data_IF_892933415421
#
_entry.id   IF_892933415421
#
_cell.length_a   1.000
_cell.length_b   1.000
_cell.length_c   1.000
_cell.angle_alpha   90.00
_cell.angle_beta   90.00
_cell.angle_gamma   90.00
#
_symmetry.space_group_name_H-M   'P 1'
#
loop_
_entity.id
_entity.type
_entity.pdbx_description
1 polymer ?
#
# COMPACT_ATOMS: atom_id res chain seq x y z
N UNK A 1 -18.73 -18.98 24.33
CA UNK A 1 -17.89 -17.35 23.94
C UNK A 1 -17.65 -16.45 23.16
N UNK A 2 -15.93 -16.65 23.00
CA UNK A 2 -14.94 -16.27 21.83
C UNK A 2 -15.46 -16.43 20.51
N UNK A 3 -15.70 -17.47 20.51
CA UNK A 3 -16.27 -18.33 18.90
C UNK A 3 -17.57 -17.52 18.38
N UNK A 4 -18.14 -17.18 19.44
CA UNK A 4 -19.88 -16.49 19.17
C UNK A 4 -19.18 -15.19 19.09
N UNK A 5 -18.80 -14.31 19.72
CA UNK A 5 -18.50 -12.99 19.45
C UNK A 5 -18.08 -12.46 18.42
N UNK A 6 -16.99 -13.22 18.03
CA UNK A 6 -16.00 -13.56 16.23
C UNK A 6 -16.79 -12.95 15.38
N UNK A 7 -17.82 -14.26 15.45
CA UNK A 7 -19.10 -14.45 14.21
C UNK A 7 -19.90 -13.66 14.35
N UNK A 8 -19.93 -12.43 15.18
CA UNK A 8 -21.40 -11.19 15.38
C UNK A 8 -22.52 -12.29 15.33
N UNK A 9 -23.15 -13.26 15.36
CA UNK A 9 -24.59 -14.01 15.96
C UNK A 9 -25.05 -14.11 16.85
N UNK A 10 -25.96 -13.15 16.95
CA UNK A 10 -26.85 -12.64 18.24
C UNK A 10 -27.59 -13.98 18.53
N UNK A 11 -28.25 -14.70 17.58
CA UNK A 11 -28.65 -15.83 18.40
C UNK A 11 -28.23 -16.82 18.99
N UNK A 12 -26.51 -17.04 18.78
CA UNK A 12 -25.38 -17.78 19.03
C UNK A 12 -25.09 -17.38 20.74
N UNK A 13 -25.15 -15.83 20.71
CA UNK A 13 -24.75 -15.11 21.65
C UNK A 13 -25.42 -14.89 23.41
N UNK A 14 -27.10 -14.81 22.96
CA UNK A 14 -27.99 -15.48 23.48
C UNK A 14 -27.79 -16.73 24.19
N UNK A 15 -27.90 -18.05 23.16
CA UNK A 15 -27.83 -19.25 24.00
C UNK A 15 -26.14 -19.24 24.48
N UNK A 16 -25.21 -18.11 24.38
CA UNK A 16 -23.93 -18.59 25.08
C UNK A 16 -24.28 -17.98 26.58
N UNK A 17 -24.87 -16.65 26.72
CA UNK A 17 -25.46 -16.22 27.38
C UNK A 17 -25.81 -16.98 28.90
N UNK A 18 -26.86 -18.12 28.60
CA UNK A 18 -27.21 -19.05 29.50
C UNK A 18 -26.17 -19.59 29.70
N UNK A 19 -25.32 -20.22 29.17
CA UNK A 19 -23.81 -20.97 29.19
C UNK A 19 -23.06 -20.35 30.81
N UNK A 20 -23.12 -18.71 29.81
CA UNK A 20 -22.01 -18.31 30.85
C UNK A 20 -22.68 -17.76 32.32
N UNK A 21 -23.84 -17.49 32.56
CA UNK A 21 -24.39 -17.32 33.77
C UNK A 21 -24.65 -18.23 34.56
N UNK A 22 -25.58 -19.25 33.51
CA UNK A 22 -26.25 -20.37 34.40
C UNK A 22 -25.61 -21.41 34.57
N UNK A 23 -23.95 -21.81 33.73
CA UNK A 23 -23.65 -23.03 33.30
C UNK A 23 -24.23 -23.70 32.56
N UNK A 24 -23.91 -24.95 32.15
CA UNK A 24 -23.77 -26.14 31.25
C UNK A 24 -23.53 -27.48 31.68
N UNK A 25 -24.22 -28.24 32.62
CA UNK A 25 -24.01 -29.58 32.98
C UNK A 25 -23.65 -30.69 31.94
N UNK A 26 -24.08 -30.19 30.52
CA UNK A 26 -23.89 -31.65 29.74
C UNK A 26 -22.94 -30.96 28.84
N UNK A 27 -22.70 -30.11 28.74
CA UNK A 27 -20.85 -29.79 28.13
C UNK A 27 -19.84 -29.65 29.73
N UNK A 28 -20.18 -29.49 30.69
CA UNK A 28 -19.28 -29.50 31.83
C UNK A 28 -18.79 -28.09 32.17
N UNK A 29 -19.61 -26.81 31.55
CA UNK A 29 -19.32 -25.24 31.93
C UNK A 29 -20.13 -25.04 33.32
N UNK A 30 -19.33 -24.69 34.22
CA UNK A 30 -19.54 -24.89 35.87
C UNK A 30 -21.07 -23.09 35.92
N UNK A 31 -20.67 -22.04 34.64
CA UNK A 31 -21.47 -20.76 35.02
C UNK A 31 -21.11 -20.14 35.98
N UNK A 32 -21.29 -18.87 36.02
CA UNK A 32 -20.88 -17.67 37.22
C UNK A 32 -21.78 -18.03 38.63
N UNK A 33 -22.62 -17.94 38.32
CA UNK A 33 -23.54 -18.42 40.08
C UNK A 33 -23.32 -19.73 40.64
N UNK A 34 -22.59 -20.57 40.00
CA UNK A 34 -21.55 -21.45 40.61
C UNK A 34 -20.39 -21.49 40.92
N UNK A 35 -20.10 -20.73 40.44
CA UNK A 35 -18.66 -19.79 41.29
C UNK A 35 -18.83 -18.55 42.14
N UNK A 36 -20.19 -18.70 42.69
CA UNK A 36 -20.36 -17.58 43.85
C UNK A 36 -20.44 -16.09 43.28
N UNK A 37 -20.70 -16.26 41.47
CA UNK A 37 -21.27 -14.71 41.59
C UNK A 37 -22.88 -14.69 41.26
N UNK A 38 -22.85 -13.52 41.72
CA UNK A 38 -24.56 -13.39 41.37
C UNK A 38 -25.07 -13.37 40.04
N UNK A 39 -26.21 -13.24 39.71
CA UNK A 39 -26.83 -13.67 38.15
C UNK A 39 -27.00 -12.06 37.87
N UNK A 40 -27.42 -10.92 38.73
CA UNK A 40 -27.10 -9.19 38.48
C UNK A 40 -25.78 -9.14 37.64
N UNK A 41 -24.92 -9.48 38.40
CA UNK A 41 -23.44 -9.14 38.41
C UNK A 41 -23.15 -9.72 36.67
N UNK A 42 -23.05 -11.44 36.55
CA UNK A 42 -23.01 -12.29 36.00
C UNK A 42 -23.16 -11.56 34.54
N UNK A 43 -24.75 -11.16 34.66
CA UNK A 43 -25.58 -10.90 33.25
C UNK A 43 -25.00 -9.14 32.73
N UNK A 44 -24.53 -8.63 33.47
CA UNK A 44 -23.71 -7.14 33.68
C UNK A 44 -22.72 -6.92 32.91
N UNK A 45 -22.03 -8.34 33.52
CA UNK A 45 -20.34 -8.90 32.32
C UNK A 45 -20.59 -8.92 31.18
N UNK A 46 -21.67 -9.82 31.21
CA UNK A 46 -22.00 -10.35 29.56
C UNK A 46 -22.28 -9.07 28.61
N UNK A 47 -23.10 -8.58 29.04
CA UNK A 47 -23.65 -7.17 28.52
C UNK A 47 -22.45 -6.65 28.12
N UNK A 48 -21.87 -6.44 28.89
CA UNK A 48 -20.62 -5.55 28.48
C UNK A 48 -19.41 -6.25 27.43
N UNK A 49 -19.30 -7.44 27.73
CA UNK A 49 -18.85 -8.34 26.16
C UNK A 49 -19.66 -8.14 25.10
N UNK A 50 -20.58 -7.71 25.24
CA UNK A 50 -21.42 -8.24 23.83
C UNK A 50 -21.29 -6.92 23.26
N UNK A 51 -21.29 -5.69 24.09
CA UNK A 51 -20.98 -4.36 23.86
C UNK A 51 -19.87 -4.07 23.15
N UNK A 52 -18.67 -4.58 23.74
CA UNK A 52 -17.19 -4.75 23.27
C UNK A 52 -17.67 -5.35 22.16
N UNK A 53 -18.28 -6.39 21.88
CA UNK A 53 -17.95 -7.11 20.84
C UNK A 53 -18.61 -6.71 19.37
N UNK A 54 -19.38 -5.91 19.89
CA UNK A 54 -20.08 -5.00 18.57
C UNK A 54 -19.18 -3.94 17.97
N UNK A 55 -17.87 -3.28 19.04
CA UNK A 55 -17.62 -2.05 18.52
C UNK A 55 -16.06 -2.11 19.31
N UNK A 56 -15.49 -3.12 19.44
CA UNK A 56 -14.50 -4.05 19.79
C UNK A 56 -13.28 -3.74 18.44
N UNK A 57 -12.37 -2.75 18.14
CA UNK A 57 -11.56 -2.95 17.55
C UNK A 57 -10.04 -3.47 18.14
N UNK A 58 -9.14 -4.15 17.64
CA UNK A 58 -8.24 -4.74 17.99
C UNK A 58 -7.25 -3.65 18.34
N UNK A 59 -6.58 -3.48 19.59
CA UNK A 59 -5.99 -2.53 20.20
C UNK A 59 -4.85 -2.00 19.81
N UNK A 60 -4.21 -3.32 19.53
CA UNK A 60 -2.87 -3.61 19.37
C UNK A 60 -2.44 -3.20 17.29
N UNK A 61 -3.53 -4.25 16.93
CA UNK A 61 -3.70 -3.15 15.13
C UNK A 61 -3.75 -2.00 15.02
N UNK A 62 -4.85 -0.96 16.40
CA UNK A 62 -4.83 0.35 15.76
C UNK A 62 -3.63 0.74 16.22
N UNK A 63 -3.36 0.89 17.59
CA UNK A 63 -1.49 1.19 17.66
C UNK A 63 -0.17 1.08 16.44
N UNK A 64 -0.18 -0.16 16.07
CA UNK A 64 0.67 -0.43 15.07
C UNK A 64 0.34 0.14 13.67
N UNK A 65 -1.00 0.78 13.26
CA UNK A 65 -1.14 1.37 12.01
C UNK A 65 -1.26 2.76 12.11
N UNK A 66 -1.33 3.36 13.51
CA UNK A 66 -0.75 4.64 14.06
C UNK A 66 0.60 4.94 13.86
N UNK A 67 1.70 4.07 14.00
CA UNK A 67 2.80 4.12 13.88
C UNK A 67 3.38 4.39 11.87
N UNK A 68 3.10 3.54 11.93
CA UNK A 68 2.85 3.68 10.54
C UNK A 68 2.24 4.86 9.75
N UNK A 69 1.03 5.15 9.90
CA UNK A 69 0.27 6.54 9.43
C UNK A 69 0.66 7.60 10.08
N UNK A 70 1.55 7.65 11.25
CA UNK A 70 2.45 8.55 11.60
C UNK A 70 3.58 8.61 10.24
N UNK A 71 4.38 7.43 10.46
CA UNK A 71 5.92 7.59 9.45
C UNK A 71 5.32 8.12 7.96
N UNK A 72 4.58 7.18 7.69
CA UNK A 72 3.79 8.14 6.40
C UNK A 72 3.72 9.65 6.17
N UNK A 73 3.29 10.29 7.17
CA UNK A 73 3.21 12.22 7.74
C UNK A 73 4.27 12.20 7.47
N UNK A 74 5.08 11.70 8.35
CA UNK A 74 6.08 12.60 8.89
C UNK A 74 7.09 12.51 7.36
N UNK A 75 6.93 11.63 6.53
CA UNK A 75 8.18 11.37 5.50
C UNK A 75 7.41 11.72 4.64
N UNK A 76 5.68 12.28 4.44
CA UNK A 76 5.40 13.38 3.33
C UNK A 76 5.44 14.72 3.82
N UNK A 77 5.18 14.88 5.01
CA UNK A 77 5.93 16.12 5.24
C UNK A 77 7.55 17.20 4.94
N UNK A 78 8.16 16.07 5.35
CA UNK A 78 9.74 16.68 5.35
C UNK A 78 10.66 16.18 4.31
N UNK A 79 9.85 15.08 3.20
CA UNK A 79 10.58 14.32 2.08
C UNK A 79 9.62 13.90 1.14
N UNK A 80 8.62 15.38 0.65
CA UNK A 80 7.71 15.42 -0.10
C UNK A 80 7.95 14.42 -1.22
N UNK A 81 8.99 15.20 -2.07
CA UNK A 81 9.33 14.60 -3.26
C UNK A 81 9.82 12.87 -3.33
N UNK A 82 10.74 12.49 -2.56
CA UNK A 82 10.58 11.33 -2.25
C UNK A 82 9.64 10.51 -1.64
N UNK A 83 8.79 11.02 -1.15
CA UNK A 83 7.51 10.17 -0.65
C UNK A 83 7.01 10.17 -1.65
N UNK A 84 6.15 11.35 -2.32
CA UNK A 84 5.57 11.20 -3.86
C UNK A 84 5.99 9.74 -4.65
N UNK A 85 7.21 10.23 -5.09
CA UNK A 85 8.45 9.27 -5.70
C UNK A 85 8.00 7.87 -5.62
N UNK A 86 8.48 7.48 -4.68
CA UNK A 86 7.92 6.28 -3.69
C UNK A 86 6.75 5.75 -4.29
N UNK A 87 5.59 6.84 -3.71
CA UNK A 87 4.79 6.04 -3.74
C UNK A 87 3.90 6.03 -5.36
N UNK A 88 4.02 6.70 -6.06
CA UNK A 88 4.08 6.29 -7.32
C UNK A 88 4.70 5.14 -8.05
N UNK A 89 6.03 5.10 -7.49
CA UNK A 89 6.71 3.47 -7.79
C UNK A 89 6.13 2.58 -8.04
N UNK A 90 5.30 2.38 -6.47
CA UNK A 90 4.32 1.45 -5.67
C UNK A 90 3.11 1.58 -6.54
N UNK A 91 2.68 2.03 -7.11
CA UNK A 91 1.72 1.78 -8.04
C UNK A 91 1.75 1.90 -9.51
N UNK A 92 2.92 1.61 -10.19
CA UNK A 92 3.51 1.54 -11.27
C UNK A 92 2.63 1.10 -12.48
N UNK A 93 1.78 0.00 -12.20
CA UNK A 93 0.54 -0.99 -13.04
C UNK A 93 -0.45 0.02 -12.99
N UNK A 94 -1.14 1.09 -12.32
CA UNK A 94 -2.29 1.64 -12.00
C UNK A 94 -2.38 3.03 -12.90
N UNK A 95 -2.14 3.18 -13.93
CA UNK A 95 -2.49 4.36 -14.75
C UNK A 95 -3.87 5.39 -13.81
N UNK A 96 -4.82 5.32 -13.61
CA UNK A 96 -5.47 5.60 -13.03
C UNK A 96 -4.53 6.52 -11.55
N UNK A 97 -4.15 5.59 -10.85
CA UNK A 97 -3.46 6.02 -9.26
C UNK A 97 -2.26 7.10 -9.71
N UNK A 98 -1.47 6.61 -10.84
CA UNK A 98 -0.62 7.87 -11.18
C UNK A 98 -1.18 8.50 -11.57
N UNK A 99 -1.54 8.98 -12.10
CA UNK A 99 -2.73 10.13 -12.80
C UNK A 99 -3.22 11.07 -11.37
N UNK A 100 -3.85 10.20 -10.88
CA UNK A 100 -3.88 10.91 -8.82
C UNK A 100 -2.85 11.84 -8.18
N UNK A 101 -1.70 11.06 -8.26
CA UNK A 101 -0.85 11.34 -8.00
C UNK A 101 -0.22 12.25 -8.02
N UNK A 102 -0.02 12.49 -9.46
CA UNK A 102 0.80 13.60 -10.13
C UNK A 102 -0.33 15.18 -10.11
N UNK A 103 -1.68 14.45 -10.00
CA UNK A 103 -2.38 15.97 -9.66
C UNK A 103 -2.21 16.59 -8.21
N UNK A 104 -1.63 15.43 -7.09
CA UNK A 104 -1.29 15.47 -5.79
C UNK A 104 -0.17 16.38 -6.03
N UNK A 105 0.90 15.82 -6.76
CA UNK A 105 2.17 16.62 -6.93
C UNK A 105 2.09 18.20 -7.28
N UNK A 106 1.04 18.57 -8.41
CA UNK A 106 0.86 19.75 -9.06
C UNK A 106 0.21 21.11 -7.75
N UNK A 107 -0.68 20.05 -7.07
CA UNK A 107 -1.25 21.07 -5.99
C UNK A 107 -0.21 21.09 -4.69
N UNK A 108 0.56 20.61 -4.58
CA UNK A 108 2.41 20.51 -3.53
C UNK A 108 3.20 21.49 -4.05
N UNK A 109 2.90 21.99 -5.37
CA UNK A 109 3.84 22.52 -5.68
C UNK A 109 5.21 21.88 -6.58
N UNK A 110 5.03 20.42 -6.51
CA UNK A 110 5.98 19.73 -6.98
C UNK A 110 5.90 19.41 -8.42
N UNK A 111 6.92 19.45 -9.22
CA UNK A 111 7.16 19.44 -10.67
C UNK A 111 7.49 17.96 -10.45
N UNK A 112 6.29 17.34 -11.99
CA UNK A 112 6.57 16.03 -12.68
C UNK A 112 6.86 15.73 -13.72
N UNK A 113 8.19 15.44 -14.31
CA UNK A 113 9.18 15.65 -15.28
C UNK A 113 8.61 14.54 -16.29
N UNK A 114 8.60 15.04 -17.58
CA UNK A 114 8.34 13.85 -18.60
C UNK A 114 9.77 12.37 -18.66
N UNK A 115 9.00 11.38 -19.00
CA UNK A 115 10.19 10.22 -18.97
C UNK A 115 11.61 10.81 -19.89
N UNK A 116 12.36 10.27 -20.02
CA UNK A 116 13.57 10.58 -20.43
C UNK A 116 14.62 9.59 -20.48
N UNK A 117 15.13 9.34 -21.59
CA UNK A 117 16.14 8.02 -22.14
C UNK A 117 16.97 9.06 -21.45
N UNK A 118 18.10 9.86 -21.45
CA UNK A 118 19.01 10.39 -20.59
C UNK A 118 19.01 10.88 -19.41
N UNK A 119 18.06 11.10 -18.76
CA UNK A 119 17.72 10.99 -17.07
C UNK A 119 16.46 9.97 -16.58
N UNK A 120 15.90 9.66 -16.72
CA UNK A 120 14.94 8.46 -16.45
C UNK A 120 15.56 7.24 -15.73
N UNK A 121 15.24 6.99 -14.73
CA UNK A 121 15.40 5.26 -14.17
C UNK A 121 14.03 4.47 -14.16
N UNK A 122 14.53 3.17 -13.89
CA UNK A 122 13.24 2.43 -13.93
C UNK A 122 12.26 2.71 -13.22
N UNK A 123 12.36 3.39 -11.80
CA UNK A 123 11.25 3.95 -10.97
C UNK A 123 11.36 5.61 -11.24
N UNK A 124 10.13 6.11 -10.73
CA UNK A 124 10.08 7.22 -10.27
C UNK A 124 11.34 7.64 -9.46
N UNK A 125 11.78 9.39 -9.25
CA UNK A 125 13.10 9.20 -8.98
C UNK A 125 13.04 11.03 -9.12
N UNK A 126 13.82 11.12 -7.87
CA UNK A 126 14.38 12.95 -7.62
C UNK A 126 14.85 12.99 -8.08
N UNK A 127 14.81 14.14 -9.02
CA UNK A 127 16.09 15.50 -9.94
C UNK A 127 15.99 16.57 -10.00
N UNK A 128 17.03 17.14 -8.98
CA UNK A 128 17.13 19.10 -9.37
C UNK A 128 15.75 19.32 -8.57
N UNK A 129 14.86 18.98 -7.38
CA UNK A 129 13.95 19.49 -7.10
C UNK A 129 12.59 18.80 -8.08
N UNK A 130 12.36 18.40 -8.57
CA UNK A 130 11.72 17.31 -9.57
C UNK A 130 11.15 15.80 -9.25
N UNK A 131 10.23 15.66 -9.94
CA UNK A 131 10.03 14.06 -9.97
C UNK A 131 10.38 13.40 -11.21
N UNK A 132 11.44 12.58 -12.07
CA UNK A 132 11.12 12.30 -12.92
C UNK A 132 10.18 11.04 -13.15
N UNK A 133 9.36 11.15 -14.34
CA UNK A 133 9.11 9.82 -14.69
C UNK A 133 9.53 8.27 -14.60
N UNK A 134 8.94 7.64 -14.16
CA UNK A 134 9.93 6.00 -14.38
C UNK A 134 9.92 5.39 -15.58
N UNK A 135 10.30 4.80 -16.16
CA UNK A 135 10.64 4.42 -17.65
C UNK A 135 10.08 3.10 -17.58
N UNK A 136 9.61 2.35 -16.60
CA UNK A 136 8.99 1.07 -16.06
C UNK A 136 7.30 1.26 -17.01
N UNK A 137 6.80 2.44 -15.71
CA UNK A 137 5.24 2.89 -15.96
C UNK A 137 5.05 3.40 -17.77
N UNK A 138 5.88 3.15 -18.82
CA UNK A 138 5.78 3.53 -20.28
C UNK A 138 5.51 1.82 -20.65
N UNK A 139 4.20 1.79 -20.91
CA UNK A 139 3.65 0.14 -21.45
C UNK A 139 4.88 -0.07 -22.71
N UNK A 140 5.07 -1.62 -22.19
CA UNK A 140 5.86 -2.71 -23.15
C UNK A 140 7.47 -1.83 -23.13
N UNK A 141 7.73 -1.59 -22.09
CA UNK A 141 9.08 -1.19 -21.99
C UNK A 141 9.35 -2.04 -20.69
N UNK A 142 10.41 -2.68 -21.09
CA UNK A 142 10.84 -3.87 -19.90
C UNK A 142 11.90 -3.46 -18.72
N UNK A 143 12.04 -4.31 -17.87
CA UNK A 143 13.42 -3.97 -17.19
C UNK A 143 14.73 -4.55 -17.89
N UNK A 144 14.51 -5.14 -18.58
CA UNK A 144 16.02 -5.70 -18.94
C UNK A 144 16.39 -4.87 -19.98
N UNK A 145 15.49 -4.23 -20.99
CA UNK A 145 16.03 -2.73 -21.71
C UNK A 145 15.91 -1.64 -20.45
N UNK A 146 15.79 -1.37 -19.64
CA UNK A 146 15.82 -0.49 -19.08
C UNK A 146 17.39 -0.22 -18.50
N UNK A 147 17.57 -1.87 -18.16
CA UNK A 147 18.97 -2.01 -17.06
C UNK A 147 20.08 -1.57 -18.47
N UNK A 148 19.95 -1.86 -19.70
CA UNK A 148 20.81 -2.20 -20.22
C UNK A 148 20.84 -0.80 -21.01
N UNK A 149 19.76 -0.04 -20.89
CA UNK A 149 19.50 1.65 -21.45
C UNK A 149 20.81 2.58 -20.41
N UNK A 150 20.49 2.56 -18.94
CA UNK A 150 21.07 2.32 -17.52
C UNK A 150 22.46 2.24 -17.67
N UNK A 151 22.99 0.94 -17.85
CA UNK A 151 24.54 0.67 -18.43
C UNK A 151 25.08 1.24 -19.28
N UNK A 152 24.34 1.06 -21.09
CA UNK A 152 25.03 2.24 -21.60
C UNK A 152 25.42 3.43 -21.38
N UNK A 153 24.46 4.16 -20.47
CA UNK A 153 24.10 5.63 -20.63
C UNK A 153 25.59 5.75 -19.59
N UNK A 154 25.54 5.30 -18.44
CA UNK A 154 26.88 4.47 -17.69
C UNK A 154 27.95 5.01 -18.32
N UNK A 155 28.17 3.89 -19.75
CA UNK A 155 29.54 3.46 -19.85
C UNK A 155 29.97 4.98 -21.03
N UNK A 156 29.30 5.16 -21.86
CA UNK A 156 28.98 5.74 -22.66
C UNK A 156 28.94 7.32 -23.10
N UNK A 157 27.91 7.56 -22.16
CA UNK A 157 27.26 9.23 -21.60
C UNK A 157 26.28 9.12 -22.49
N UNK A 158 25.57 10.81 -22.11
CA UNK A 158 24.06 10.95 -23.05
C UNK A 158 24.34 10.70 -24.21
N UNK A 159 22.58 9.89 -24.45
CA UNK A 159 22.25 9.89 -26.26
C UNK A 159 21.98 11.04 -27.17
N UNK A 160 22.75 11.44 -27.68
CA UNK A 160 22.85 12.86 -28.57
C UNK A 160 21.79 13.08 -29.54
N UNK A 161 21.29 11.63 -30.47
CA UNK A 161 20.03 11.91 -31.27
C UNK A 161 19.66 10.55 -31.16
N UNK A 162 18.57 10.49 -31.73
CA UNK A 162 17.49 9.31 -32.09
C UNK A 162 18.36 8.05 -32.86
N UNK A 163 19.25 8.73 -33.97
CA UNK A 163 20.50 7.79 -34.55
C UNK A 163 21.37 7.21 -33.65
N UNK A 164 21.68 7.56 -32.62
CA UNK A 164 23.02 7.51 -31.67
C UNK A 164 22.13 6.62 -30.69
N UNK A 165 20.79 7.04 -29.98
CA UNK A 165 20.35 5.69 -29.09
C UNK A 165 20.12 4.64 -29.99
N UNK A 166 19.39 4.62 -31.38
CA UNK A 166 18.81 3.21 -31.96
C UNK A 166 20.46 2.52 -31.79
N UNK A 167 21.39 3.22 -32.45
CA UNK A 167 22.25 2.24 -33.10
C UNK A 167 23.29 2.06 -31.67
N UNK A 168 22.64 2.51 -30.67
CA UNK A 168 23.98 2.07 -28.99
C UNK A 168 22.90 1.00 -28.31
N UNK A 169 21.54 0.40 -28.83
CA UNK A 169 20.77 0.31 -28.40
C UNK A 169 20.37 -1.33 -29.21
N UNK A 170 20.97 -0.89 -30.51
CA UNK A 170 20.26 -1.77 -31.82
C UNK A 170 20.24 -3.63 -31.18
N UNK A 171 21.54 -3.95 -30.23
CA UNK A 171 21.53 -5.13 -29.99
C UNK A 171 21.08 -5.66 -28.13
N UNK A 172 20.64 -4.47 -27.63
CA UNK A 172 19.90 -4.71 -26.07
C UNK A 172 18.38 -4.63 -26.12
N UNK A 173 17.67 -5.49 -26.89
CA UNK A 173 16.80 -5.97 -26.63
C UNK A 173 15.82 -4.86 -26.86
N UNK A 174 15.88 -4.28 -28.31
CA UNK A 174 15.06 -2.88 -28.61
C UNK A 174 13.90 -3.49 -29.61
N UNK A 175 13.24 -3.00 -29.77
CA UNK A 175 12.31 -3.25 -30.86
C UNK A 175 11.06 -2.03 -31.51
N UNK A 176 10.80 -2.39 -32.44
CA UNK A 176 10.08 -1.01 -32.89
C UNK A 176 8.54 -0.48 -31.84
N UNK A 177 8.34 -1.77 -31.17
CA UNK A 177 7.13 -1.37 -29.97
C UNK A 177 7.25 -0.66 -29.00
N UNK A 178 8.79 -0.90 -28.86
CA UNK A 178 9.61 0.03 -27.38
C UNK A 178 9.75 1.41 -28.11
N UNK A 179 10.40 1.47 -29.04
CA UNK A 179 10.83 3.27 -29.64
C UNK A 179 9.68 3.72 -29.62
N UNK A 180 8.49 2.96 -30.49
CA UNK A 180 7.57 3.89 -30.63
C UNK A 180 6.78 4.05 -29.49
N UNK A 181 6.54 3.67 -28.44
CA UNK A 181 6.10 4.47 -27.07
C UNK A 181 6.91 5.12 -26.20
N UNK A 182 8.56 4.99 -26.47
CA UNK A 182 8.92 5.79 -25.76
C UNK A 182 9.04 7.37 -26.48
N UNK A 183 9.05 7.29 -27.62
CA UNK A 183 8.70 8.72 -28.33
C UNK A 183 7.18 9.30 -28.42
N UNK A 184 6.10 8.20 -28.25
CA UNK A 184 4.79 9.05 -27.54
C UNK A 184 4.98 9.12 -25.97
N UNK A 185 6.21 8.84 -24.78
CA UNK A 185 5.76 9.26 -24.02
C UNK A 185 6.83 10.39 -23.69
N UNK A 186 7.17 11.09 -24.73
CA UNK A 186 8.13 12.50 -24.48
C UNK A 186 9.57 11.99 -24.86
#
# INVERSE_FOLDING_TARGET
VRRAMSKKKVSVMEKERKNFVYGNPEEGVPGCISNGIDEKTANKIYDEMIDFAKYAFNKSHAAAYAVVAYQTAYLKYYYPLEYMASLMSSVMGHIGKISEYIFTCRQMGIPVLPPSVNEGESYFSVSGGAIRYGLSAIKSVNHAFIKNLCEERKERGKFTSLLDFLTRMADKEINKRVVENLIKAG
#
